data_IF_210984677046
#
_entry.id   IF_210984677046
#
_cell.length_a   1.000
_cell.length_b   1.000
_cell.length_c   1.000
_cell.angle_alpha   90.00
_cell.angle_beta   90.00
_cell.angle_gamma   90.00
#
_symmetry.space_group_name_H-M   'P 1'
#
loop_
_entity.id
_entity.type
_entity.pdbx_description
1 polymer ?
#
# COMPACT_ATOMS: atom_id res chain seq x y z
N UNK A 1 -6.04 2.53 0.64
CA UNK A 1 -5.01 3.14 -0.29
C UNK A 1 -3.58 3.47 0.91
N UNK A 2 -2.38 3.66 -0.32
CA UNK A 2 -1.06 3.69 0.70
C UNK A 2 -0.78 2.89 1.93
N UNK A 3 -0.37 3.43 2.95
CA UNK A 3 -0.26 2.82 4.38
C UNK A 3 -1.59 1.95 4.73
N UNK A 4 -2.76 2.30 4.59
CA UNK A 4 -4.02 1.47 4.29
C UNK A 4 -4.19 -0.10 3.52
N UNK A 5 -3.63 0.57 2.34
CA UNK A 5 -3.19 -0.87 1.55
C UNK A 5 -2.54 -2.02 1.74
N UNK A 6 -1.42 -1.04 2.74
CA UNK A 6 -0.43 -2.19 3.53
C UNK A 6 -1.05 -3.05 4.10
N UNK A 7 -1.80 -2.22 5.12
CA UNK A 7 -2.20 -3.14 6.12
C UNK A 7 -3.48 -3.77 5.66
N UNK A 8 -4.39 -3.91 4.75
CA UNK A 8 -5.44 -4.59 4.26
C UNK A 8 -4.76 -5.74 3.22
N UNK A 9 -3.71 -5.73 3.16
CA UNK A 9 -3.37 -6.68 2.28
C UNK A 9 -2.10 -7.62 3.92
N UNK A 10 -1.80 -7.39 4.27
CA UNK A 10 -1.37 -8.14 5.76
C UNK A 10 -2.70 -8.83 6.06
N UNK A 11 -3.69 -8.07 6.34
CA UNK A 11 -4.64 -9.13 7.13
C UNK A 11 -5.68 -9.73 6.65
N UNK A 12 -5.68 -9.52 4.99
CA UNK A 12 -6.39 -10.47 4.11
C UNK A 12 -6.15 -11.42 4.32
N UNK A 13 -5.36 -12.40 4.43
CA UNK A 13 -5.30 -13.58 4.59
C UNK A 13 -5.74 -14.40 5.98
N UNK A 14 -5.98 -13.43 7.14
CA UNK A 14 -6.62 -13.65 7.99
C UNK A 14 -8.36 -13.63 8.10
N UNK A 15 -8.43 -12.42 7.58
CA UNK A 15 -9.71 -12.19 7.22
C UNK A 15 -10.61 -12.80 6.30
N UNK A 16 -10.16 -13.16 5.00
CA UNK A 16 -10.79 -13.62 4.32
C UNK A 16 -11.76 -13.00 3.02
N UNK A 17 -11.38 -11.37 3.05
CA UNK A 17 -12.47 -10.84 2.36
C UNK A 17 -13.15 -11.27 1.17
N UNK A 18 -14.19 -11.00 0.47
CA UNK A 18 -14.19 -11.30 -0.85
C UNK A 18 -13.70 -10.80 -2.17
N UNK A 19 -13.17 -9.71 -1.78
CA UNK A 19 -11.82 -9.04 -2.90
C UNK A 19 -11.46 -8.10 -2.12
N UNK A 20 -10.05 -7.60 -2.78
CA UNK A 20 -9.21 -6.94 -2.05
C UNK A 20 -8.87 -6.00 -2.95
N UNK A 21 -9.15 -4.58 -2.51
CA UNK A 21 -8.59 -3.22 -3.42
C UNK A 21 -7.73 -2.71 -3.06
N UNK A 22 -6.18 -2.97 -3.42
CA UNK A 22 -5.54 -1.69 -3.47
C UNK A 22 -4.54 -1.17 -4.27
N UNK A 23 -4.75 0.27 -3.46
CA UNK A 23 -4.25 1.29 -4.03
C UNK A 23 -3.05 1.93 -3.63
N UNK A 24 -1.90 1.88 -4.94
CA UNK A 24 -0.75 2.35 -4.46
C UNK A 24 -0.47 1.87 -3.07
N UNK A 25 -0.25 0.36 -2.72
CA UNK A 25 0.09 -0.54 -1.47
C UNK A 25 1.13 -0.17 -0.92
N UNK A 26 1.29 0.84 0.44
CA UNK A 26 2.95 1.21 0.82
C UNK A 26 3.76 0.40 1.43
N UNK A 27 3.93 -0.49 0.52
CA UNK A 27 4.77 -1.78 1.43
C UNK A 27 6.35 -1.08 1.76
N UNK A 28 6.71 -0.15 1.36
CA UNK A 28 8.05 1.19 1.20
C UNK A 28 8.31 1.21 2.40
N UNK A 29 6.89 1.60 3.80
CA UNK A 29 7.15 2.43 4.49
C UNK A 29 7.56 1.48 5.78
N UNK A 30 7.81 -0.29 5.55
CA UNK A 30 8.56 -1.00 6.55
C UNK A 30 9.65 -0.82 6.01
N UNK A 31 9.63 -0.89 4.99
CA UNK A 31 11.40 -0.96 4.48
C UNK A 31 12.24 0.46 5.30
N UNK A 32 13.04 0.28 5.94
CA UNK A 32 13.54 1.61 6.26
C UNK A 32 12.78 2.19 7.80
N UNK A 33 11.90 1.70 8.21
CA UNK A 33 11.79 2.03 9.43
C UNK A 33 12.22 1.66 10.73
N UNK A 34 12.90 0.88 10.72
CA UNK A 34 14.20 0.97 11.46
C UNK A 34 15.20 1.48 11.58
N UNK A 35 16.36 2.14 10.28
CA UNK A 35 16.68 3.41 10.09
C UNK A 35 16.49 4.21 10.66
N UNK A 36 14.62 4.61 9.92
CA UNK A 36 14.47 5.84 10.41
C UNK A 36 13.97 6.16 12.38
N UNK A 37 13.72 5.07 12.76
CA UNK A 37 13.82 5.17 14.07
C UNK A 37 15.01 5.51 14.58
N UNK A 38 16.03 4.70 14.17
CA UNK A 38 17.67 5.02 14.92
C UNK A 38 17.80 6.52 14.61
N UNK A 39 17.77 6.94 13.21
CA UNK A 39 17.81 8.50 13.11
C UNK A 39 16.99 9.47 14.17
N UNK A 40 16.09 9.25 13.95
CA UNK A 40 15.37 10.25 15.19
C UNK A 40 15.43 10.20 16.36
N UNK A 41 15.93 8.44 17.23
CA UNK A 41 16.40 8.92 18.79
C UNK A 41 17.80 8.91 19.02
N UNK A 42 18.70 9.35 17.68
CA UNK A 42 20.34 9.65 17.71
C UNK A 42 19.96 11.03 17.79
N UNK A 43 18.76 11.81 17.21
CA UNK A 43 18.39 13.28 17.50
C UNK A 43 17.90 13.83 18.79
N UNK A 44 18.07 12.96 19.58
CA UNK A 44 17.43 13.03 21.22
C UNK A 44 15.82 13.03 20.89
N UNK A 45 15.01 12.66 20.05
CA UNK A 45 13.44 13.03 19.79
C UNK A 45 13.42 11.54 19.78
N UNK A 46 11.59 11.91 19.96
CA UNK A 46 10.89 10.54 20.12
C UNK A 46 9.49 10.09 19.06
N UNK A 47 9.41 11.32 18.57
CA UNK A 47 8.87 11.81 17.08
C UNK A 47 9.19 11.97 15.99
N UNK A 48 9.02 11.73 14.92
CA UNK A 48 8.93 12.70 13.79
C UNK A 48 7.98 13.36 13.35
N UNK A 49 8.25 14.05 12.19
CA UNK A 49 7.36 14.95 11.25
C UNK A 49 7.66 14.30 10.00
N UNK A 50 6.61 14.08 9.31
CA UNK A 50 6.67 13.94 8.09
C UNK A 50 5.94 14.36 7.01
N UNK A 51 5.80 15.95 6.85
CA UNK A 51 4.97 16.74 5.86
C UNK A 51 3.90 17.06 6.54
N UNK A 52 3.92 17.61 8.39
CA UNK A 52 3.02 18.16 9.09
C UNK A 52 2.09 16.37 9.65
N UNK A 53 2.36 15.61 9.74
CA UNK A 53 2.21 14.22 10.05
C UNK A 53 3.31 13.87 11.18
N UNK A 54 2.68 14.60 12.61
CA UNK A 54 3.40 14.40 13.66
C UNK A 54 3.54 12.46 14.16
N UNK A 55 4.54 11.59 14.16
CA UNK A 55 3.94 10.61 14.72
C UNK A 55 5.29 9.72 15.44
N UNK A 56 4.74 9.10 16.62
CA UNK A 56 5.70 8.47 17.98
C UNK A 56 6.82 7.37 16.63
N UNK A 57 8.16 7.41 17.33
CA UNK A 57 9.04 6.71 16.94
C UNK A 57 8.25 4.89 17.33
N UNK A 58 7.62 4.81 18.19
CA UNK A 58 7.30 3.67 18.59
C UNK A 58 6.15 3.12 17.41
N UNK A 59 5.77 3.52 16.48
CA UNK A 59 5.44 3.51 15.06
C UNK A 59 6.27 2.59 14.62
N UNK A 60 7.76 3.31 14.05
CA UNK A 60 8.41 2.64 13.09
C UNK A 60 9.18 1.22 14.10
N UNK A 61 9.02 1.28 14.99
CA UNK A 61 9.82 0.14 15.64
C UNK A 61 8.87 -1.21 16.18
N UNK A 62 7.28 -0.55 16.30
CA UNK A 62 6.76 -1.41 15.97
C UNK A 62 6.62 -1.75 14.52
N UNK A 63 6.25 -1.36 13.55
CA UNK A 63 6.16 -1.85 12.15
C UNK A 63 7.56 -2.68 11.67
N UNK A 64 9.01 -2.34 12.38
CA UNK A 64 9.94 -3.55 12.42
C UNK A 64 9.34 -4.70 12.75
N UNK A 65 8.97 -4.64 13.65
CA UNK A 65 8.77 -5.76 14.23
C UNK A 65 8.01 -6.80 13.30
N UNK A 66 7.16 -6.34 12.36
CA UNK A 66 6.22 -7.17 11.79
C UNK A 66 7.02 -7.97 10.45
N UNK A 67 6.44 -9.20 10.16
CA UNK A 67 7.18 -9.88 9.14
C UNK A 67 7.32 -9.02 7.27
N UNK A 68 8.29 -9.23 6.67
CA UNK A 68 7.94 -8.58 5.21
C UNK A 68 6.48 -8.40 4.72
N UNK A 69 5.93 -7.21 4.72
CA UNK A 69 4.48 -7.25 4.01
C UNK A 69 4.47 -7.86 2.85
N UNK A 70 5.01 -8.20 1.82
CA UNK A 70 4.61 -9.64 1.25
C UNK A 70 4.76 -11.07 1.62
N UNK A 71 5.26 -11.00 2.68
CA UNK A 71 5.31 -12.45 3.70
C UNK A 71 4.30 -12.54 4.26
N UNK A 72 3.81 -11.57 4.78
CA UNK A 72 2.14 -11.22 5.46
C UNK A 72 0.99 -11.14 4.89
N UNK A 73 1.25 -10.68 3.75
CA UNK A 73 0.06 -10.75 2.83
C UNK A 73 -0.20 -12.16 1.87
N UNK A 74 1.14 -13.14 2.00
CA UNK A 74 0.38 -14.34 1.33
C UNK A 74 -0.60 -15.46 1.86
N UNK A 75 -1.07 -16.24 0.94
CA UNK A 75 -2.36 -17.28 1.31
C UNK A 75 -3.71 -16.44 1.38
N UNK A 76 -4.12 -15.02 0.92
CA UNK A 76 -5.35 -14.76 0.63
C UNK A 76 -5.14 -15.23 -0.82
N UNK A 77 -6.78 -15.74 -1.17
CA UNK A 77 -6.76 -16.68 -2.33
C UNK A 77 -7.84 -16.12 -3.23
N UNK A 78 -8.79 -15.13 -2.63
CA UNK A 78 -9.90 -14.22 -3.27
C UNK A 78 -9.31 -13.26 -4.70
N UNK A 79 -9.90 -12.33 -5.12
CA UNK A 79 -9.45 -11.46 -6.36
C UNK A 79 -8.99 -10.41 -5.96
N UNK A 80 -7.65 -9.76 -6.25
CA UNK A 80 -7.50 -8.57 -5.93
C UNK A 80 -7.01 -7.81 -7.49
N UNK A 81 -7.06 -6.69 -7.17
CA UNK A 81 -6.73 -5.44 -7.85
C UNK A 81 -6.10 -4.38 -7.29
N UNK A 82 -4.60 -4.57 -7.53
CA UNK A 82 -3.50 -3.00 -7.28
C UNK A 82 -3.62 -2.25 -8.68
N UNK A 83 -3.90 -0.92 -7.84
CA UNK A 83 -3.95 0.52 -9.18
C UNK A 83 -2.95 0.83 -8.32
N UNK A 84 -2.25 2.15 -9.62
CA UNK A 84 -1.26 2.79 -9.20
C UNK A 84 -1.42 3.89 -10.28
N UNK A 85 -1.41 5.22 -10.13
CA UNK A 85 -0.55 5.89 -10.77
C UNK A 85 0.52 6.11 -10.89
N UNK A 86 1.12 6.29 -12.91
CA UNK A 86 2.30 5.97 -13.28
C UNK A 86 3.14 7.00 -13.12
N UNK A 87 2.91 8.30 -12.85
CA UNK A 87 3.45 9.50 -11.94
C UNK A 87 4.03 9.25 -10.34
N UNK A 88 3.25 8.02 -9.69
CA UNK A 88 3.11 8.42 -8.70
C UNK A 88 4.58 8.17 -7.37
N UNK A 89 4.99 9.01 -6.74
CA UNK A 89 6.65 9.44 -6.30
C UNK A 89 6.41 8.92 -4.86
N UNK A 90 5.46 8.63 -4.17
CA UNK A 90 5.77 8.11 -2.73
C UNK A 90 5.65 6.41 -2.58
N UNK A 91 4.87 5.79 -3.64
CA UNK A 91 4.75 4.62 -4.04
C UNK A 91 5.52 3.73 -5.19
N UNK A 92 6.28 3.42 -5.30
CA UNK A 92 6.73 2.59 -6.56
C UNK A 92 6.31 1.62 -7.34
N UNK A 93 6.98 0.98 -8.34
CA UNK A 93 5.82 0.72 -9.29
C UNK A 93 6.19 -0.94 -9.27
N UNK A 94 7.49 -0.94 -8.61
CA UNK A 94 7.73 -2.48 -8.20
C UNK A 94 7.39 -3.22 -7.76
N UNK A 95 6.74 -2.61 -5.81
CA UNK A 95 6.16 -2.99 -4.99
C UNK A 95 4.72 -2.83 -5.47
N UNK A 96 4.05 -2.54 -6.28
CA UNK A 96 2.54 -2.43 -6.53
C UNK A 96 2.43 -3.80 -7.52
N UNK A 97 3.70 -4.06 -8.29
CA UNK A 97 3.66 -5.31 -9.23
C UNK A 97 3.84 -6.47 -8.35
N UNK A 98 5.03 -6.64 -7.08
CA UNK A 98 5.02 -7.52 -6.54
C UNK A 98 3.94 -7.19 -5.44
N UNK A 99 2.76 -6.95 -5.24
CA UNK A 99 1.62 -7.12 -4.52
C UNK A 99 0.62 -8.12 -5.57
N UNK A 100 0.63 -7.13 -6.94
CA UNK A 100 -0.13 -8.18 -7.77
C UNK A 100 0.24 -9.38 -8.03
N UNK A 101 1.41 -10.03 -8.07
CA UNK A 101 2.55 -11.14 -8.23
C UNK A 101 1.73 -12.18 -7.19
N UNK A 102 1.74 -11.60 -6.36
CA UNK A 102 1.52 -12.75 -4.58
C UNK A 102 -0.08 -13.81 -4.68
N UNK A 103 -0.54 -13.30 -5.63
CA UNK A 103 -2.09 -13.68 -5.84
C UNK A 103 -2.50 -14.26 -7.29
N UNK A 104 -3.15 -15.51 -6.88
CA UNK A 104 -3.64 -16.25 -8.01
C UNK A 104 -4.54 -15.56 -8.91
N UNK A 105 -4.86 -14.75 -8.69
CA UNK A 105 -6.38 -13.75 -9.22
C UNK A 105 -6.23 -12.76 -9.20
N UNK A 106 -5.81 -11.71 -9.88
CA UNK A 106 -4.55 -10.47 -9.77
C UNK A 106 -4.92 -9.93 -10.84
N UNK A 107 -5.51 -7.94 -10.63
CA UNK A 107 -5.09 -7.42 -11.71
C UNK A 107 -4.24 -6.44 -11.50
N UNK A 108 -3.14 -5.76 -12.25
CA UNK A 108 -2.53 -4.37 -12.08
C UNK A 108 -3.07 -3.77 -12.81
N UNK A 109 -3.25 -2.47 -12.41
CA UNK A 109 -4.12 -0.91 -13.27
C UNK A 109 -2.92 -0.11 -12.81
N UNK A 110 -2.76 0.75 -14.17
CA UNK A 110 -2.10 1.53 -14.13
C UNK A 110 -3.05 2.70 -14.32
N UNK A 111 -2.95 4.15 -14.31
CA UNK A 111 -3.84 5.06 -14.12
C UNK A 111 -2.81 6.30 -14.62
N UNK A 112 -3.04 6.98 -16.08
CA UNK A 112 -2.41 8.16 -15.97
C UNK A 112 -2.44 9.35 -15.12
N UNK A 113 -1.24 9.94 -14.55
CA UNK A 113 -1.29 11.13 -14.09
C UNK A 113 -2.01 11.01 -12.30
N UNK A 114 -2.16 12.10 -11.90
CA UNK A 114 -2.67 11.94 -10.79
C UNK A 114 -1.93 11.99 -9.08
N UNK A 115 -0.64 11.26 -9.04
CA UNK A 115 -0.15 11.45 -8.38
C UNK A 115 -0.39 10.31 -7.49
N UNK A 116 0.03 10.38 -6.36
CA UNK A 116 -0.13 9.25 -5.49
C UNK A 116 -1.84 9.02 -4.93
N UNK A 117 -2.45 10.12 -4.78
CA UNK A 117 -3.89 10.54 -4.38
C UNK A 117 -5.06 10.35 -5.53
N UNK A 118 -4.50 10.24 -7.06
CA UNK A 118 -5.16 10.73 -7.76
C UNK A 118 -5.97 11.69 -8.03
N UNK A 119 -5.35 13.03 -7.86
CA UNK A 119 -5.46 14.45 -7.67
C UNK A 119 -6.44 15.01 -8.80
N UNK A 120 -6.06 14.58 -9.89
CA UNK A 120 -6.66 14.56 -11.54
C UNK A 120 -8.42 14.09 -11.40
N UNK A 121 -9.14 14.94 -12.01
CA UNK A 121 -10.64 14.48 -12.14
C UNK A 121 -10.31 13.30 -13.50
N UNK A 122 -9.15 13.61 -14.47
CA UNK A 122 -9.35 11.92 -15.23
C UNK A 122 -8.88 10.63 -14.30
N UNK A 123 -7.67 10.35 -13.84
CA UNK A 123 -7.10 10.18 -12.86
C UNK A 123 -8.03 8.90 -12.29
N UNK A 124 -9.00 10.40 -11.18
CA UNK A 124 -9.92 9.31 -10.41
C UNK A 124 -10.86 8.91 -11.08
N UNK A 125 -12.02 9.40 -11.81
CA UNK A 125 -12.63 8.55 -13.17
C UNK A 125 -12.06 7.53 -13.13
N UNK A 126 -10.85 7.28 -13.96
CA UNK A 126 -9.81 5.71 -14.44
C UNK A 126 -9.91 5.39 -13.33
N UNK A 127 -9.71 5.24 -12.15
CA UNK A 127 -9.63 4.66 -10.76
C UNK A 127 -11.03 4.15 -10.49
N UNK A 128 -11.65 5.27 -10.20
CA UNK A 128 -13.70 4.92 -10.26
C UNK A 128 -13.94 3.44 -10.73
N UNK A 129 -13.46 3.74 -12.55
CA UNK A 129 -13.94 2.60 -13.66
C UNK A 129 -13.38 1.72 -13.45
N UNK A 130 -11.54 1.17 -12.96
CA UNK A 130 -11.33 0.29 -12.65
C UNK A 130 -11.80 -0.83 -12.30
N UNK A 131 -12.16 -0.11 -10.63
CA UNK A 131 -12.59 -0.40 -9.12
C UNK A 131 -14.14 -1.06 -9.09
N UNK A 132 -15.22 0.14 -10.31
CA UNK A 132 -16.23 -1.02 -10.59
C UNK A 132 -16.12 -2.48 -11.45
N UNK A 133 -15.65 -2.11 -12.15
CA UNK A 133 -15.47 -3.33 -13.55
C UNK A 133 -14.50 -4.41 -12.83
N UNK A 134 -14.16 -4.28 -11.99
CA UNK A 134 -13.37 -5.29 -11.01
C UNK A 134 -14.72 -5.83 -9.87
N UNK A 135 -15.49 -5.34 -9.38
CA UNK A 135 -16.72 -5.59 -8.66
C UNK A 135 -17.11 -6.24 -9.45
N UNK A 136 -18.06 -5.76 -10.58
CA UNK A 136 -18.91 -6.46 -11.23
C UNK A 136 -18.45 -7.79 -11.90
N UNK A 137 -17.05 -7.61 -12.13
CA UNK A 137 -16.37 -8.81 -12.29
C UNK A 137 -16.19 -10.15 -11.74
N UNK A 138 -16.15 -9.66 -10.46
CA UNK A 138 -15.45 -10.85 -9.14
C UNK A 138 -16.17 -10.79 -7.84
N UNK A 139 -17.45 -9.99 -7.50
CA UNK A 139 -18.18 -10.30 -6.53
C UNK A 139 -19.71 -9.75 -6.97
#
# INVERSE_FOLDING_TARGET
>A
QSMGGYVAASIAPRLRPHGLILMCPGAGMWYGCARRADMVTQSGKDYADLEGLVYKMAFNYNMAAHPDPFEEAKGYNGPVIVIRADDDKLVDDESCKRYAGLYQVAEFVRVSGGGHNFATIPSRTACEQAIWKFIQDNL
#
